data_IF_643389708617
#
_entry.id   IF_643389708617
#
_cell.length_a   1.000
_cell.length_b   1.000
_cell.length_c   1.000
_cell.angle_alpha   90.00
_cell.angle_beta   90.00
_cell.angle_gamma   90.00
#
_symmetry.space_group_name_H-M   'P 1'
#
loop_
_entity.id
_entity.type
_entity.pdbx_description
1 polymer ?
#
# COMPACT_ATOMS: atom_id res chain seq x y z
N UNK A 1 7.11 -3.99 6.89
CA UNK A 1 5.89 -3.43 6.43
C UNK A 1 6.76 -2.18 6.18
N UNK A 2 6.35 -1.21 4.89
CA UNK A 2 6.52 0.62 4.95
C UNK A 2 5.24 0.90 4.95
N UNK A 3 5.41 2.33 5.85
CA UNK A 3 4.07 3.12 5.84
C UNK A 3 4.30 4.72 5.01
N UNK A 4 2.95 4.55 4.20
CA UNK A 4 3.18 5.88 2.89
C UNK A 4 2.10 6.66 3.37
N UNK A 5 2.51 7.46 3.43
CA UNK A 5 1.40 8.88 3.08
C UNK A 5 1.01 9.06 1.85
N UNK A 6 -0.55 8.88 1.93
CA UNK A 6 -1.19 8.59 0.68
C UNK A 6 -2.75 10.28 0.82
N UNK A 7 -3.29 10.35 -0.02
CA UNK A 7 -4.66 11.08 0.32
C UNK A 7 -5.32 10.09 -0.04
N UNK A 8 -6.60 10.10 1.07
CA UNK A 8 -7.96 9.42 0.43
C UNK A 8 -8.43 9.83 -0.26
N UNK A 9 -9.34 8.41 -1.45
CA UNK A 9 -9.57 8.65 -2.55
C UNK A 9 -10.83 9.51 -2.34
N UNK A 10 -11.69 9.04 -0.93
CA UNK A 10 -13.13 9.86 -0.85
C UNK A 10 -13.03 11.15 -0.62
N UNK A 11 -12.54 11.47 0.17
CA UNK A 11 -12.44 12.95 1.49
C UNK A 11 -11.22 13.45 0.98
N UNK A 12 -9.96 13.14 0.48
CA UNK A 12 -8.89 14.12 0.00
C UNK A 12 -8.03 14.33 1.32
N UNK A 13 -7.97 13.71 2.49
CA UNK A 13 -7.33 14.03 3.50
C UNK A 13 -5.76 13.19 3.18
N UNK A 14 -4.87 13.58 4.33
CA UNK A 14 -3.56 12.86 4.29
C UNK A 14 -3.83 11.20 5.11
N UNK A 15 -3.64 10.48 4.87
CA UNK A 15 -3.85 9.20 5.37
C UNK A 15 -2.67 8.91 5.21
N UNK A 16 -2.08 6.82 6.27
CA UNK A 16 -1.33 5.93 5.91
C UNK A 16 -2.13 5.09 5.49
N UNK A 17 -0.90 4.58 4.49
CA UNK A 17 -1.14 3.68 3.73
C UNK A 17 -0.05 2.56 4.36
N UNK A 18 -0.46 0.92 5.02
CA UNK A 18 0.71 0.29 5.03
C UNK A 18 0.54 -0.58 3.87
N UNK A 19 1.69 -0.77 3.39
CA UNK A 19 2.14 -1.97 2.41
C UNK A 19 3.31 -3.02 2.81
N UNK A 20 3.19 -4.43 2.06
CA UNK A 20 3.82 -5.13 2.46
C UNK A 20 4.19 -6.38 1.43
N UNK A 21 5.51 -6.97 1.59
CA UNK A 21 5.30 -7.63 0.62
C UNK A 21 5.34 -9.43 1.42
N UNK A 22 5.07 -10.41 0.97
CA UNK A 22 5.24 -11.96 1.24
C UNK A 22 5.79 -13.18 0.04
N UNK A 23 6.16 -13.51 0.11
CA UNK A 23 6.11 -15.01 -0.48
C UNK A 23 5.89 -16.03 -0.50
N UNK A 24 4.86 -16.23 -1.63
CA UNK A 24 3.71 -17.58 -1.63
C UNK A 24 3.50 -17.71 -3.07
N UNK A 25 3.99 -19.42 -2.53
CA UNK A 25 4.33 -20.10 -3.81
C UNK A 25 5.35 -19.95 -5.06
N UNK A 26 6.45 -19.67 -4.12
CA UNK A 26 7.51 -18.72 -5.21
C UNK A 26 7.38 -17.68 -5.98
N UNK A 27 5.87 -17.30 -5.37
CA UNK A 27 5.59 -15.33 -5.85
C UNK A 27 5.89 -14.43 -4.86
N UNK A 28 5.82 -13.15 -5.09
CA UNK A 28 6.32 -12.02 -4.60
C UNK A 28 4.68 -11.96 -4.78
N UNK A 29 4.25 -11.70 -3.33
CA UNK A 29 2.72 -10.75 -3.42
C UNK A 29 3.09 -9.74 -2.71
N UNK A 30 2.77 -8.51 -3.58
CA UNK A 30 2.81 -7.01 -2.69
C UNK A 30 1.14 -6.60 -2.43
N UNK A 31 1.57 -6.32 -0.78
CA UNK A 31 -0.38 -6.05 -0.61
C UNK A 31 -0.50 -4.52 -0.16
N UNK A 32 -1.13 -3.92 0.30
CA UNK A 32 -1.29 -2.60 0.97
C UNK A 32 -2.76 -2.48 1.33
N UNK A 33 -3.15 -1.85 2.46
CA UNK A 33 -4.49 -1.33 3.25
C UNK A 33 -4.14 -0.21 3.67
N UNK A 34 -5.45 0.36 3.46
CA UNK A 34 -5.46 1.95 4.61
C UNK A 34 -6.89 1.95 5.22
N UNK A 35 -6.90 2.56 6.28
CA UNK A 35 -8.41 3.02 6.88
C UNK A 35 -8.46 4.77 7.07
N UNK A 36 -9.34 4.97 6.49
CA UNK A 36 -9.16 6.89 6.73
C UNK A 36 -9.93 6.77 7.72
N UNK A 37 -9.12 7.69 8.79
CA UNK A 37 -9.90 8.27 10.29
C UNK A 37 -10.80 9.01 10.14
N UNK A 38 -10.84 9.78 8.62
CA UNK A 38 -11.43 11.13 8.30
C UNK A 38 -13.43 10.37 8.02
N UNK A 39 -12.99 9.63 7.24
CA UNK A 39 -14.23 9.16 6.46
C UNK A 39 -14.87 7.87 6.47
N UNK A 40 -14.17 7.12 7.43
CA UNK A 40 -14.45 5.70 7.17
C UNK A 40 -14.25 4.82 6.46
N UNK A 41 -13.62 5.14 4.94
CA UNK A 41 -13.40 4.31 4.26
C UNK A 41 -11.86 3.51 4.25
N UNK A 42 -12.14 2.38 4.07
CA UNK A 42 -11.19 1.41 3.99
C UNK A 42 -10.91 0.31 2.92
N UNK A 43 -9.86 0.10 2.57
CA UNK A 43 -9.09 -0.77 1.55
C UNK A 43 -8.14 -1.71 1.92
N UNK A 44 -8.62 -2.52 0.95
CA UNK A 44 -7.34 -3.76 1.29
C UNK A 44 -7.25 -4.35 -0.74
N UNK A 45 -5.68 -4.25 -0.71
CA UNK A 45 -5.41 -4.19 -2.42
C UNK A 45 -4.01 -5.29 -2.82
N UNK A 46 -4.07 -6.36 -3.46
CA UNK A 46 -2.86 -7.32 -3.36
C UNK A 46 -2.41 -7.00 -5.02
N UNK A 47 -1.39 -7.38 -5.06
CA UNK A 47 -0.44 -7.58 -6.65
C UNK A 47 0.04 -8.74 -6.69
N UNK A 48 -1.27 -9.75 -6.70
CA UNK A 48 -0.48 -11.44 -6.37
C UNK A 48 0.10 -11.65 -7.97
N UNK A 49 0.94 -11.94 -7.88
CA UNK A 49 1.74 -12.13 -9.83
C UNK A 49 2.23 -10.96 -10.66
N UNK A 50 1.43 -9.73 -10.18
CA UNK A 50 2.10 -8.60 -10.31
C UNK A 50 2.76 -7.34 -10.09
N UNK A 51 3.42 -7.24 -10.84
CA UNK A 51 3.70 -5.48 -10.46
C UNK A 51 2.87 -4.37 -9.80
N UNK A 52 3.05 -4.25 -9.07
CA UNK A 52 1.74 -3.11 -8.21
C UNK A 52 2.39 -1.64 -8.99
N UNK A 53 1.74 -0.44 -8.76
CA UNK A 53 2.46 0.72 -9.63
C UNK A 53 3.63 1.23 -8.87
N UNK A 54 4.18 2.09 -10.03
CA UNK A 54 5.40 2.73 -9.39
C UNK A 54 5.40 3.77 -8.36
N UNK A 55 4.33 4.19 -7.98
CA UNK A 55 4.57 5.12 -6.96
C UNK A 55 4.67 4.50 -5.75
N UNK A 56 3.86 3.03 -5.06
CA UNK A 56 3.47 1.88 -4.24
C UNK A 56 5.21 1.31 -4.37
N UNK A 57 5.73 1.05 -5.25
CA UNK A 57 7.36 0.35 -5.67
C UNK A 57 8.46 1.68 -4.71
N UNK A 58 7.88 2.82 -5.41
CA UNK A 58 9.05 3.86 -4.97
C UNK A 58 9.15 3.62 -3.31
N UNK A 59 7.14 4.01 -2.92
CA UNK A 59 7.09 3.90 -1.50
C UNK A 59 7.42 2.79 -0.98
N UNK A 60 8.18 1.65 -1.46
CA UNK A 60 8.69 0.62 -0.82
C UNK A 60 9.76 0.41 -0.49
N UNK A 61 10.35 1.01 -1.74
CA UNK A 61 12.06 0.71 -1.90
C UNK A 61 12.99 2.66 -1.43
N UNK A 62 12.00 3.68 -0.97
CA UNK A 62 12.57 4.80 0.24
C UNK A 62 12.56 4.48 1.52
N UNK A 63 11.91 3.74 2.12
CA UNK A 63 12.27 2.98 3.34
C UNK A 63 13.25 2.03 3.49
N UNK A 64 13.85 1.53 2.27
CA UNK A 64 15.14 0.71 2.67
C UNK A 64 16.05 1.03 2.44
N UNK A 65 16.44 2.52 2.11
CA UNK A 65 17.84 3.43 2.68
C UNK A 65 18.00 3.81 3.42
#
# INVERSE_FOLDING_TARGET
MAIILIKCPKCGKQIEMHVGQSFINLMVNTYASYHCKHCGECIEMDWFGEKPNQEIVDAIFLYLK
#
